data_IF_120178987054
#
_entry.id   IF_120178987054
#
_cell.length_a   1.000
_cell.length_b   1.000
_cell.length_c   1.000
_cell.angle_alpha   90.00
_cell.angle_beta   90.00
_cell.angle_gamma   90.00
#
_symmetry.space_group_name_H-M   'P 1'
#
loop_
_entity.id
_entity.type
_entity.pdbx_description
1 polymer ?
#
# COMPACT_ATOMS: atom_id res chain seq x y z
N UNK A 1 0.06 -58.38 5.57
CA UNK A 1 -1.45 -57.62 6.11
C UNK A 1 -1.30 -56.34 5.39
N UNK A 2 -2.02 -56.23 3.67
CA UNK A 2 -1.72 -55.02 2.78
C UNK A 2 -2.06 -54.03 3.74
N UNK A 3 -0.89 -52.91 4.03
CA UNK A 3 -0.48 -51.62 4.59
C UNK A 3 -1.42 -50.86 3.51
N UNK A 4 -2.62 -50.45 3.07
CA UNK A 4 -3.18 -50.21 2.23
C UNK A 4 -3.11 -48.19 2.51
N UNK A 5 -2.03 -48.08 2.07
CA UNK A 5 -1.48 -46.72 2.09
C UNK A 5 -2.50 -45.66 2.07
N UNK A 6 -2.85 -45.04 3.13
CA UNK A 6 -3.79 -43.98 2.89
C UNK A 6 -2.89 -42.85 1.66
N UNK A 7 -3.51 -42.92 0.07
CA UNK A 7 -3.24 -41.78 -0.57
C UNK A 7 -3.93 -40.38 -0.50
N UNK A 8 -5.00 -40.52 0.22
CA UNK A 8 -5.61 -39.17 0.27
C UNK A 8 -6.80 -38.98 1.41
N UNK A 9 -6.74 -37.96 2.13
CA UNK A 9 -7.70 -37.21 3.18
C UNK A 9 -8.85 -36.78 2.68
N UNK A 10 -10.10 -37.04 3.00
CA UNK A 10 -10.94 -36.17 3.11
C UNK A 10 -11.70 -35.54 4.13
N UNK A 11 -12.05 -34.36 4.48
CA UNK A 11 -12.75 -34.04 5.74
C UNK A 11 -14.14 -32.77 5.03
N UNK A 12 -14.98 -32.73 5.93
CA UNK A 12 -16.10 -31.50 5.66
C UNK A 12 -15.92 -30.83 6.87
N UNK A 13 -15.97 -28.89 5.62
CA UNK A 13 -16.27 -27.78 6.33
C UNK A 13 -17.90 -27.25 7.00
N UNK A 14 -18.02 -27.66 8.16
CA UNK A 14 -19.89 -26.98 8.40
C UNK A 14 -19.19 -25.81 8.41
N UNK A 15 -20.76 -24.79 8.07
CA UNK A 15 -20.63 -23.40 7.68
C UNK A 15 -19.79 -22.92 7.43
N UNK A 16 -19.06 -23.21 6.14
CA UNK A 16 -18.06 -22.95 5.36
C UNK A 16 -18.25 -21.12 5.37
N UNK A 17 -19.15 -20.63 5.04
CA UNK A 17 -19.36 -19.08 4.95
C UNK A 17 -19.23 -18.01 6.09
N UNK A 18 -19.42 -19.11 7.39
CA UNK A 18 -18.96 -18.32 8.83
C UNK A 18 -17.40 -18.67 9.64
N UNK A 19 -16.41 -19.23 8.54
CA UNK A 19 -15.09 -19.54 8.42
C UNK A 19 -14.42 -18.36 8.66
N UNK A 20 -13.78 -17.44 9.37
CA UNK A 20 -13.24 -16.11 9.39
C UNK A 20 -11.69 -16.43 9.23
N UNK A 21 -11.37 -17.61 10.36
CA UNK A 21 -9.90 -18.19 10.56
C UNK A 21 -9.52 -19.51 10.02
N UNK A 22 -8.28 -19.65 10.08
CA UNK A 22 -7.63 -20.77 9.48
C UNK A 22 -8.25 -22.01 9.75
N UNK A 23 -8.86 -22.72 9.13
CA UNK A 23 -9.06 -24.12 9.05
C UNK A 23 -8.77 -25.54 9.44
N UNK A 24 -7.81 -26.11 10.38
CA UNK A 24 -7.08 -27.66 10.14
C UNK A 24 -8.36 -28.43 9.74
N UNK A 25 -7.52 -29.61 8.94
CA UNK A 25 -7.68 -30.70 8.96
C UNK A 25 -7.64 -31.61 9.93
N UNK A 26 -8.18 -32.55 10.25
CA UNK A 26 -7.45 -33.80 11.15
C UNK A 26 -6.57 -34.01 10.50
N UNK A 27 -5.49 -34.94 11.30
CA UNK A 27 -4.07 -35.43 10.51
C UNK A 27 -4.31 -36.77 10.41
N UNK A 28 -3.59 -36.76 9.35
CA UNK A 28 -3.64 -38.21 8.65
C UNK A 28 -2.76 -38.74 8.18
N UNK A 29 -2.13 -40.21 8.18
CA UNK A 29 -1.05 -40.72 8.24
C UNK A 29 -0.56 -41.13 6.33
N UNK A 30 0.81 -40.85 5.71
CA UNK A 30 0.73 -40.79 4.49
C UNK A 30 1.80 -41.15 4.38
N UNK A 31 2.66 -41.85 3.56
CA UNK A 31 3.81 -42.11 2.94
C UNK A 31 5.27 -41.85 4.52
N UNK A 32 4.62 -42.34 5.87
CA UNK A 32 5.55 -42.55 7.01
C UNK A 32 5.25 -41.19 7.65
N UNK A 33 4.63 -40.12 7.30
CA UNK A 33 4.45 -39.05 7.55
C UNK A 33 3.67 -38.58 8.17
N UNK A 34 2.72 -37.59 9.28
CA UNK A 34 1.57 -37.44 9.83
C UNK A 34 1.43 -35.86 8.51
N UNK A 35 0.08 -35.40 8.32
CA UNK A 35 -0.40 -34.63 7.49
C UNK A 35 -0.81 -33.82 7.86
N UNK A 36 -1.57 -32.60 7.91
CA UNK A 36 -2.81 -31.68 7.65
C UNK A 36 -2.89 -30.83 6.98
N UNK A 37 -4.05 -30.41 5.90
CA UNK A 37 -4.53 -29.06 5.73
C UNK A 37 -4.89 -27.99 6.19
N UNK A 38 -4.57 -27.04 5.63
CA UNK A 38 -4.99 -25.64 6.27
C UNK A 38 -6.31 -25.59 5.10
N UNK A 39 -7.46 -25.03 5.32
CA UNK A 39 -8.50 -23.97 4.49
C UNK A 39 -7.76 -22.68 4.88
N UNK A 40 -7.68 -21.81 4.24
CA UNK A 40 -8.43 -20.01 4.39
C UNK A 40 -9.05 -19.76 3.66
N UNK A 41 -10.43 -19.89 4.06
CA UNK A 41 -11.61 -19.40 3.81
C UNK A 41 -11.50 -18.05 2.77
N UNK A 42 -10.75 -17.13 3.09
CA UNK A 42 -10.35 -15.94 2.88
C UNK A 42 -9.42 -15.38 2.05
N UNK A 43 -8.51 -16.12 1.97
CA UNK A 43 -7.07 -16.58 1.07
C UNK A 43 -6.35 -16.04 2.70
N UNK A 44 -4.43 -16.37 1.49
CA UNK A 44 -3.61 -16.28 2.82
C UNK A 44 -2.63 -14.81 1.87
N UNK A 45 -2.85 -14.26 2.31
CA UNK A 45 -2.16 -12.57 1.92
C UNK A 45 -2.83 -11.94 0.70
N UNK A 46 -3.66 -12.86 0.16
CA UNK A 46 -4.46 -12.47 -0.79
C UNK A 46 -6.18 -12.40 -0.81
N UNK A 47 -6.62 -11.72 -0.93
CA UNK A 47 -7.84 -11.45 -0.74
C UNK A 47 -8.83 -12.25 -1.66
N UNK A 48 -10.15 -12.39 -1.26
CA UNK A 48 -11.08 -13.35 -1.84
C UNK A 48 -11.13 -14.52 -2.61
N UNK A 49 -9.95 -15.21 -2.53
CA UNK A 49 -9.80 -16.68 -2.79
C UNK A 49 -9.38 -17.58 -2.23
N UNK A 50 -10.13 -18.71 -1.97
CA UNK A 50 -9.79 -19.97 -1.05
C UNK A 50 -7.86 -20.02 -1.34
N UNK A 51 -7.45 -20.21 -0.34
CA UNK A 51 -5.77 -20.78 -0.14
C UNK A 51 -6.16 -22.23 0.63
N UNK A 52 -5.28 -22.93 0.15
CA UNK A 52 -5.18 -24.70 0.41
C UNK A 52 -3.90 -24.74 0.91
N UNK A 53 -2.99 -25.15 2.12
CA UNK A 53 -1.91 -25.41 2.47
C UNK A 53 -2.08 -27.57 3.26
N UNK A 54 -0.69 -27.81 2.62
CA UNK A 54 -0.44 -28.90 3.13
C UNK A 54 0.70 -28.78 4.14
N UNK A 55 0.64 -29.59 5.33
CA UNK A 55 1.48 -28.97 6.11
C UNK A 55 2.08 -30.32 7.11
N UNK A 56 3.22 -30.57 7.20
CA UNK A 56 3.62 -31.60 8.26
C UNK A 56 3.17 -31.35 9.65
N UNK A 57 2.29 -32.25 10.11
CA UNK A 57 2.28 -32.29 11.64
C UNK A 57 2.89 -32.68 12.46
N UNK A 58 3.89 -33.54 12.23
CA UNK A 58 4.47 -34.45 13.40
C UNK A 58 6.20 -33.60 13.59
N UNK A 59 6.20 -32.18 13.42
CA UNK A 59 7.57 -31.92 13.42
C UNK A 59 8.44 -31.98 14.16
N UNK A 60 8.07 -31.95 15.34
CA UNK A 60 8.76 -32.61 16.76
C UNK A 60 9.21 -33.93 16.90
N UNK A 61 8.95 -35.04 16.28
CA UNK A 61 9.07 -36.34 16.36
C UNK A 61 9.92 -36.77 15.25
N UNK A 62 9.86 -35.37 14.30
CA UNK A 62 11.22 -36.33 13.36
C UNK A 62 12.43 -35.49 13.59
N UNK A 63 13.71 -36.41 13.45
CA UNK A 63 14.86 -36.02 13.83
C UNK A 63 15.72 -34.85 13.13
N UNK A 64 16.34 -33.98 13.99
CA UNK A 64 16.85 -32.77 12.99
C UNK A 64 17.34 -33.06 12.15
N UNK A 65 16.87 -32.66 10.84
CA UNK A 65 17.69 -32.48 9.59
C UNK A 65 16.70 -32.86 8.36
N UNK A 66 15.50 -33.85 8.96
CA UNK A 66 14.74 -34.51 8.60
C UNK A 66 13.82 -33.40 6.94
N UNK A 67 13.96 -34.03 5.89
CA UNK A 67 13.37 -33.78 4.75
C UNK A 67 12.05 -35.10 4.20
N UNK A 68 11.20 -34.86 3.17
CA UNK A 68 9.90 -35.40 2.76
C UNK A 68 9.92 -34.63 1.43
N UNK A 69 9.56 -35.48 0.91
CA UNK A 69 9.09 -34.98 -0.51
C UNK A 69 7.88 -35.74 -0.75
N UNK A 70 7.13 -34.37 -1.22
CA UNK A 70 5.60 -35.10 -1.56
C UNK A 70 5.19 -34.72 -2.33
N UNK A 71 4.19 -35.30 -3.54
CA UNK A 71 3.44 -34.90 -4.76
C UNK A 71 2.39 -34.77 -4.02
N UNK A 72 1.01 -33.81 -4.43
CA UNK A 72 -0.53 -33.86 -4.09
C UNK A 72 -1.11 -32.61 -5.16
N UNK A 73 -2.58 -32.82 -4.75
CA UNK A 73 -3.20 -31.83 -5.41
C UNK A 73 -4.16 -31.58 -4.44
N UNK A 74 -5.02 -30.52 -4.68
CA UNK A 74 -6.69 -30.41 -3.53
C UNK A 74 -7.94 -30.29 -4.20
N UNK A 75 -8.73 -31.39 -3.61
CA UNK A 75 -10.10 -31.57 -4.66
C UNK A 75 -11.18 -30.63 -3.52
N UNK A 76 -12.07 -30.18 -4.48
CA UNK A 76 -13.17 -29.31 -3.57
C UNK A 76 -14.46 -30.07 -4.32
N UNK A 77 -15.15 -30.28 -3.05
CA UNK A 77 -16.15 -31.52 -3.72
C UNK A 77 -17.72 -30.71 -2.86
N UNK A 78 -18.49 -30.59 -3.90
CA UNK A 78 -19.89 -30.33 -3.12
C UNK A 78 -20.90 -31.26 -2.15
N UNK A 79 -21.77 -31.15 -1.52
CA UNK A 79 -22.63 -31.68 -0.84
C UNK A 79 -23.04 -33.36 -1.40
N UNK A 80 -22.94 -33.37 -2.26
CA UNK A 80 -23.61 -34.52 -3.42
C UNK A 80 -22.20 -35.06 -3.53
N UNK A 81 -21.01 -34.68 -3.04
CA UNK A 81 -19.80 -35.41 -3.89
C UNK A 81 -19.22 -35.35 -4.60
N UNK A 82 -20.10 -34.28 -5.66
CA UNK A 82 -19.24 -34.36 -6.87
C UNK A 82 -18.40 -32.93 -6.92
N UNK A 83 -17.23 -33.40 -7.58
CA UNK A 83 -15.86 -32.67 -8.00
C UNK A 83 -16.28 -30.84 -8.60
N UNK A 84 -16.01 -29.98 -7.60
CA UNK A 84 -16.32 -28.59 -8.24
C UNK A 84 -15.22 -28.03 -8.19
N UNK A 85 -13.92 -28.43 -8.56
CA UNK A 85 -12.60 -27.31 -8.81
C UNK A 85 -11.56 -28.76 -8.20
N UNK A 86 -10.84 -29.07 -9.00
CA UNK A 86 -8.97 -29.65 -8.53
C UNK A 86 -7.91 -29.17 -8.79
N UNK A 87 -6.88 -28.85 -7.82
CA UNK A 87 -5.75 -28.35 -8.55
C UNK A 87 -4.99 -28.95 -9.68
N UNK A 88 -4.08 -28.35 -10.38
CA UNK A 88 -2.90 -28.59 -10.70
C UNK A 88 -2.04 -29.41 -9.53
N UNK A 89 -1.05 -30.96 -10.23
CA UNK A 89 -0.63 -31.52 -9.21
C UNK A 89 0.40 -31.00 -8.69
N UNK A 90 0.52 -30.37 -7.59
CA UNK A 90 1.83 -29.87 -6.68
C UNK A 90 3.31 -31.13 -6.77
N UNK A 91 4.10 -31.51 -7.88
CA UNK A 91 4.90 -32.11 -7.68
C UNK A 91 6.28 -31.83 -6.86
N UNK A 92 6.80 -33.33 -6.16
CA UNK A 92 7.62 -33.03 -5.38
C UNK A 92 8.95 -31.87 -5.05
N UNK A 93 7.35 -31.34 -3.92
CA UNK A 93 7.53 -30.07 -2.83
C UNK A 93 8.49 -30.81 -1.86
N UNK A 94 9.25 -29.99 -1.13
CA UNK A 94 10.42 -30.51 -0.46
C UNK A 94 9.94 -29.95 0.96
N UNK A 95 9.19 -30.91 2.08
CA UNK A 95 9.02 -30.33 3.12
C UNK A 95 10.13 -30.68 4.47
N UNK A 96 10.56 -29.50 4.92
CA UNK A 96 11.57 -29.29 6.24
C UNK A 96 10.98 -28.82 7.23
N UNK A 97 11.82 -28.64 8.41
CA UNK A 97 11.57 -27.79 9.83
C UNK A 97 11.98 -26.57 9.20
N UNK A 98 12.25 -25.79 8.33
CA UNK A 98 12.61 -24.66 7.79
C UNK A 98 11.17 -24.24 6.57
N UNK A 99 10.56 -25.32 6.58
CA UNK A 99 9.70 -25.53 5.19
C UNK A 99 8.65 -26.10 5.46
N UNK A 100 7.55 -26.36 6.67
CA UNK A 100 7.09 -27.47 6.38
C UNK A 100 5.72 -27.38 6.00
N UNK A 101 4.69 -26.29 5.30
CA UNK A 101 4.22 -26.75 4.67
C UNK A 101 4.07 -26.06 3.20
N UNK A 102 3.61 -26.58 2.37
CA UNK A 102 3.62 -25.80 1.07
C UNK A 102 1.97 -26.08 0.38
N UNK A 103 1.83 -24.63 0.11
CA UNK A 103 0.08 -24.94 -1.16
C UNK A 103 -0.14 -24.26 -2.34
N UNK A 104 -1.23 -23.51 -2.15
CA UNK A 104 -1.48 -22.79 -3.07
C UNK A 104 -2.15 -20.97 -2.62
N UNK A 105 -1.62 -20.62 -1.77
CA UNK A 105 -1.82 -19.05 -1.53
C UNK A 105 -3.01 -18.31 -2.08
N UNK A 106 -3.22 -18.82 -3.47
CA UNK A 106 -4.90 -18.67 -4.58
C UNK A 106 -4.89 -19.68 -4.93
N UNK A 107 -6.04 -20.07 -4.72
CA UNK A 107 -6.46 -20.60 -5.82
C UNK A 107 -7.24 -20.11 -6.85
N UNK A 108 -7.69 -20.95 -8.05
CA UNK A 108 -8.37 -20.62 -8.90
C UNK A 108 -10.19 -20.02 -8.97
N UNK A 109 -10.20 -20.55 -7.05
CA UNK A 109 -11.78 -20.28 -6.84
C UNK A 109 -11.72 -19.09 -6.11
N UNK A 110 -12.25 -17.90 -6.66
CA UNK A 110 -12.57 -16.92 -6.16
C UNK A 110 -14.13 -17.01 -4.97
N UNK A 111 -13.98 -17.15 -3.89
CA UNK A 111 -15.00 -17.22 -2.69
C UNK A 111 -16.41 -16.71 -3.18
N UNK A 112 -16.50 -15.92 -3.71
CA UNK A 112 -17.65 -15.04 -4.61
C UNK A 112 -17.97 -15.92 -5.36
N UNK A 113 -17.54 -16.05 -6.63
CA UNK A 113 -17.71 -17.78 -7.53
C UNK A 113 -18.38 -18.83 -6.95
N UNK A 114 -17.18 -19.66 -6.00
CA UNK A 114 -17.55 -20.51 -5.23
C UNK A 114 -19.00 -20.15 -4.76
N UNK A 115 -19.57 -19.05 -3.96
CA UNK A 115 -20.88 -18.97 -3.29
C UNK A 115 -21.99 -18.80 -4.93
N UNK A 116 -21.76 -18.06 -5.85
CA UNK A 116 -22.50 -17.91 -7.05
C UNK A 116 -23.00 -19.42 -7.37
N UNK A 117 -21.74 -20.28 -7.88
CA UNK A 117 -22.31 -21.65 -8.56
C UNK A 117 -22.61 -22.71 -7.62
N UNK A 118 -22.82 -22.28 -5.94
CA UNK A 118 -22.77 -23.59 -5.41
C UNK A 118 -23.21 -22.70 -4.04
N UNK A 119 -24.39 -21.91 -4.32
CA UNK A 119 -24.83 -21.45 -3.13
C UNK A 119 -25.52 -21.91 -1.71
N UNK A 120 -25.72 -23.51 -2.24
CA UNK A 120 -25.87 -24.12 -0.91
C UNK A 120 -25.00 -24.23 0.20
N UNK A 121 -23.79 -24.12 -0.38
CA UNK A 121 -22.27 -23.75 1.04
C UNK A 121 -22.62 -22.60 1.52
N UNK A 122 -23.76 -21.64 1.26
CA UNK A 122 -24.28 -20.65 2.72
C UNK A 122 -25.45 -20.87 3.48
N UNK A 123 -25.05 -22.13 4.52
CA UNK A 123 -25.68 -22.86 5.37
C UNK A 123 -26.62 -22.50 5.99
N UNK A 124 -26.83 -20.91 6.23
CA UNK A 124 -27.85 -20.56 6.87
C UNK A 124 -29.00 -19.73 6.44
N UNK A 125 -28.56 -19.48 5.00
CA UNK A 125 -29.41 -18.28 3.83
C UNK A 125 -30.48 -19.32 3.06
N UNK A 126 -31.37 -19.44 3.79
CA UNK A 126 -32.62 -20.45 3.37
C UNK A 126 -33.72 -20.17 2.70
N UNK A 127 -33.71 -19.09 1.84
CA UNK A 127 -34.97 -18.44 1.29
C UNK A 127 -35.70 -19.90 -0.05
N UNK A 128 -36.60 -20.01 0.38
CA UNK A 128 -36.32 -21.60 -0.69
C UNK A 128 -37.43 -20.61 -2.38
N UNK A 129 -37.50 -19.55 -1.67
CA UNK A 129 -37.74 -18.95 -3.58
C UNK A 129 -36.23 -18.48 -3.82
N UNK A 130 -36.25 -19.17 -5.31
CA UNK A 130 -35.08 -18.80 -6.30
C UNK A 130 -34.78 -17.31 -6.52
N UNK A 131 -35.96 -16.86 -7.03
CA UNK A 131 -35.39 -15.45 -7.41
C UNK A 131 -35.18 -14.08 -5.96
N UNK A 132 -35.50 -14.78 -4.97
CA UNK A 132 -34.69 -13.70 -4.21
C UNK A 132 -33.57 -14.57 -3.52
N UNK A 133 -33.09 -16.05 -3.37
CA UNK A 133 -31.95 -16.03 -3.59
C UNK A 133 -30.78 -15.39 -4.56
N UNK A 134 -31.52 -15.24 -6.18
CA UNK A 134 -30.39 -14.64 -6.75
C UNK A 134 -30.57 -13.22 -6.35
N UNK A 135 -31.65 -12.43 -5.85
CA UNK A 135 -31.36 -10.77 -5.34
C UNK A 135 -30.01 -10.78 -4.52
N UNK A 136 -30.44 -11.69 -3.25
CA UNK A 136 -29.28 -11.36 -2.20
C UNK A 136 -27.89 -11.87 -2.79
N UNK A 137 -28.16 -13.03 -3.96
CA UNK A 137 -26.10 -13.05 -3.78
C UNK A 137 -26.19 -11.72 -4.83
N UNK A 138 -26.63 -11.46 -5.63
CA UNK A 138 -26.30 -9.66 -6.32
C UNK A 138 -25.82 -8.92 -6.00
N UNK A 139 -26.41 -8.75 -4.48
CA UNK A 139 -26.64 -7.66 -3.52
C UNK A 139 -25.16 -8.31 -2.71
N UNK A 140 -24.52 -9.26 -2.77
CA UNK A 140 -23.80 -9.99 -1.61
C UNK A 140 -22.05 -9.51 -2.82
N UNK A 141 -22.14 -9.81 -4.20
CA UNK A 141 -21.70 -10.40 -5.49
C UNK A 141 -20.93 -8.44 -5.14
N UNK A 142 -21.99 -7.42 -5.75
CA UNK A 142 -22.02 -6.20 -6.10
C UNK A 142 -21.05 -5.33 -4.62
N UNK A 143 -21.25 -5.94 -2.96
CA UNK A 143 -20.73 -5.79 -2.07
C UNK A 143 -19.20 -5.75 -2.32
N UNK A 144 -18.99 -6.88 -2.53
CA UNK A 144 -17.96 -7.55 -2.39
C UNK A 144 -16.94 -6.51 -3.53
N UNK A 145 -17.54 -6.35 -4.71
CA UNK A 145 -16.78 -5.64 -6.01
C UNK A 145 -16.54 -4.81 -5.85
N UNK A 146 -17.67 -3.88 -5.00
CA UNK A 146 -17.14 -2.37 -4.42
C UNK A 146 -15.95 -2.47 -3.25
N UNK A 147 -15.94 -3.55 -2.53
CA UNK A 147 -14.57 -3.24 -1.29
C UNK A 147 -13.17 -3.56 -1.91
N UNK A 148 -13.71 -4.19 -3.20
CA UNK A 148 -12.03 -4.51 -3.69
C UNK A 148 -12.23 -3.07 -4.43
N UNK A 149 -12.36 -2.31 -4.75
CA UNK A 149 -11.92 -1.14 -5.14
C UNK A 149 -11.02 -0.30 -4.15
N UNK A 150 -10.12 -0.03 -5.71
CA UNK A 150 -9.18 0.85 -4.31
C UNK A 150 -9.94 1.92 -3.33
N UNK A 151 -9.25 2.08 -2.57
CA UNK A 151 -9.95 3.51 -1.55
C UNK A 151 -10.14 4.61 -1.97
N UNK A 152 -9.55 4.94 -2.84
CA UNK A 152 -9.73 6.42 -3.44
C UNK A 152 -10.55 6.25 -4.73
N UNK A 153 -10.53 5.32 -5.01
CA UNK A 153 -11.89 5.29 -5.92
C UNK A 153 -13.39 5.38 -6.10
N UNK A 154 -13.12 5.05 -4.14
CA UNK A 154 -14.84 4.77 -3.74
C UNK A 154 -15.19 6.33 -3.38
N UNK A 155 -16.28 6.40 -4.42
CA UNK A 155 -17.41 7.84 -3.10
C UNK A 155 -17.81 7.24 -2.24
N UNK A 156 -17.93 8.33 -1.22
CA UNK A 156 -19.11 8.37 0.23
C UNK A 156 -20.24 7.91 0.11
N UNK A 157 -20.70 8.00 -1.07
CA UNK A 157 -22.08 7.27 -1.14
C UNK A 157 -22.11 6.10 -1.69
N UNK A 158 -21.09 5.28 -2.48
CA UNK A 158 -20.62 4.00 -2.66
C UNK A 158 -20.56 3.29 -1.24
N UNK A 159 -19.32 4.02 -0.27
CA UNK A 159 -19.30 3.29 1.25
C UNK A 159 -20.92 3.21 2.23
N UNK A 160 -21.44 4.27 1.77
CA UNK A 160 -22.51 4.53 2.78
C UNK A 160 -23.74 3.45 2.11
N UNK A 161 -23.72 2.82 0.49
CA UNK A 161 -24.68 2.28 0.16
C UNK A 161 -24.01 0.81 0.51
N UNK A 162 -22.67 0.50 0.51
CA UNK A 162 -21.86 -0.70 1.01
C UNK A 162 -22.56 -0.86 2.32
N UNK A 163 -22.47 -0.30 3.85
CA UNK A 163 -23.02 -0.32 4.63
C UNK A 163 -24.11 -0.67 5.12
N UNK A 164 -24.78 -0.06 3.89
CA UNK A 164 -27.03 -0.53 4.36
C UNK A 164 -27.19 -1.77 3.47
N UNK A 165 -26.08 -2.62 2.47
CA UNK A 165 -26.72 -3.04 1.68
C UNK A 165 -25.70 -4.81 2.55
N UNK A 166 -24.56 -4.44 3.75
CA UNK A 166 -24.32 -5.27 4.60
C UNK A 166 -25.07 -5.34 5.73
N UNK A 167 -25.73 -4.38 6.39
CA UNK A 167 -26.61 -4.64 7.39
C UNK A 167 -27.89 -5.33 6.74
N UNK A 168 -28.44 -5.22 5.42
CA UNK A 168 -29.42 -6.01 5.09
C UNK A 168 -29.18 -7.41 4.68
N UNK A 169 -27.87 -7.46 4.31
CA UNK A 169 -27.31 -9.47 4.14
C UNK A 169 -27.15 -9.71 5.71
N UNK A 170 -26.74 -9.22 6.78
CA UNK A 170 -26.68 -9.33 8.37
C UNK A 170 -28.07 -9.68 8.86
N UNK A 171 -28.98 -8.27 8.66
CA UNK A 171 -30.23 -9.20 9.00
C UNK A 171 -31.16 -10.43 8.28
N UNK A 172 -30.69 -10.72 7.03
CA UNK A 172 -31.14 -11.44 6.33
C UNK A 172 -30.31 -12.86 6.75
N UNK A 173 -29.36 -13.17 7.56
CA UNK A 173 -28.52 -14.15 8.40
C UNK A 173 -27.45 -14.75 7.63
N UNK A 174 -26.46 -13.42 6.70
CA UNK A 174 -25.21 -13.88 6.31
C UNK A 174 -24.55 -13.49 7.32
N UNK A 175 -23.42 -14.24 7.62
CA UNK A 175 -22.43 -13.79 8.58
C UNK A 175 -21.32 -13.09 8.01
N UNK A 176 -21.33 -11.75 7.89
CA UNK A 176 -20.80 -10.92 7.09
C UNK A 176 -19.20 -10.46 8.35
N UNK A 177 -19.46 -10.47 9.02
CA UNK A 177 -18.26 -9.66 10.06
C UNK A 177 -16.86 -9.19 9.15
N UNK A 178 -16.43 -9.97 8.92
CA UNK A 178 -15.14 -9.75 7.24
C UNK A 178 -15.12 -8.88 6.78
N UNK A 179 -16.35 -8.66 5.99
CA UNK A 179 -16.85 -7.65 5.24
C UNK A 179 -16.80 -6.14 5.84
N UNK A 180 -17.37 -6.48 7.11
CA UNK A 180 -17.98 -5.10 8.08
C UNK A 180 -16.08 -4.79 8.28
N UNK A 181 -15.14 -5.66 8.97
CA UNK A 181 -14.28 -5.16 8.92
C UNK A 181 -13.05 -4.22 7.80
N UNK A 182 -13.43 -5.33 6.83
CA UNK A 182 -12.72 -4.21 5.64
C UNK A 182 -13.75 -3.09 4.92
N UNK A 183 -14.82 -3.15 5.45
CA UNK A 183 -15.39 -1.46 4.98
C UNK A 183 -15.15 -0.85 5.87
N UNK A 184 -14.66 -0.95 7.66
CA UNK A 184 -13.92 -0.07 8.50
C UNK A 184 -13.05 0.10 8.07
N UNK A 185 -11.76 -0.73 7.62
CA UNK A 185 -10.68 -0.65 6.66
C UNK A 185 -10.31 0.31 5.70
N UNK A 186 -11.17 0.01 4.97
CA UNK A 186 -11.50 1.04 3.80
C UNK A 186 -11.62 2.36 4.22
N UNK A 187 -12.44 2.76 5.05
CA UNK A 187 -13.03 3.82 5.61
C UNK A 187 -12.10 5.06 6.80
N UNK A 188 -11.17 4.12 7.37
CA UNK A 188 -10.40 4.46 8.09
C UNK A 188 -8.67 4.59 6.84
N UNK A 189 -8.32 4.25 6.22
CA UNK A 189 -7.96 4.06 5.18
C UNK A 189 -7.79 5.93 4.40
N UNK A 190 -8.90 6.02 4.12
CA UNK A 190 -9.30 7.05 3.24
C UNK A 190 -9.35 8.53 4.16
N UNK A 191 -9.93 8.39 5.35
CA UNK A 191 -9.49 9.28 6.25
C UNK A 191 -8.63 10.08 6.20
N UNK A 192 -7.42 8.81 6.34
CA UNK A 192 -5.72 8.84 6.06
C UNK A 192 -5.20 9.96 5.50
N UNK A 193 -5.73 9.35 3.94
CA UNK A 193 -5.19 9.92 2.85
C UNK A 193 -5.86 11.44 2.57
N UNK A 194 -6.91 11.77 2.69
CA UNK A 194 -7.77 12.98 2.68
C UNK A 194 -6.89 14.36 4.17
N UNK A 195 -6.23 13.71 4.68
CA UNK A 195 -5.98 14.42 6.14
C UNK A 195 -4.30 14.72 5.42
N UNK A 196 -3.49 13.54 4.75
CA UNK A 196 -2.35 13.61 4.01
C UNK A 196 -2.47 14.72 2.97
N UNK A 197 -3.24 14.48 2.05
CA UNK A 197 -3.78 15.45 1.49
C UNK A 197 -3.95 16.93 1.07
N UNK A 198 -4.83 16.93 2.37
CA UNK A 198 -4.80 18.04 2.56
C UNK A 198 -3.52 19.26 2.93
N UNK A 199 -2.90 18.53 3.50
CA UNK A 199 -1.49 19.06 4.01
C UNK A 199 -0.54 19.05 3.19
N UNK A 200 -0.84 18.42 2.31
CA UNK A 200 0.39 18.22 0.59
C UNK A 200 -0.23 19.56 -0.19
N UNK A 201 -1.18 19.99 -0.11
CA UNK A 201 -1.84 20.98 -0.67
C UNK A 201 -1.69 22.20 -0.21
N UNK A 202 -1.16 22.39 0.78
CA UNK A 202 -1.19 23.26 1.50
C UNK A 202 0.29 23.68 1.24
N UNK A 203 1.29 22.72 1.79
CA UNK A 203 2.55 23.48 1.61
C UNK A 203 2.75 23.39 -0.14
N UNK A 204 2.27 23.05 -0.91
CA UNK A 204 2.79 22.78 -2.27
C UNK A 204 2.59 24.82 -2.55
N UNK A 205 1.01 25.31 -2.01
CA UNK A 205 0.67 26.98 -2.15
C UNK A 205 1.99 27.72 -1.34
N UNK A 206 2.52 26.97 -0.28
CA UNK A 206 3.50 27.92 0.37
C UNK A 206 4.70 27.94 -0.28
N UNK A 207 5.10 26.90 -0.75
CA UNK A 207 6.42 26.79 -1.97
C UNK A 207 6.46 27.89 -3.27
N UNK A 208 4.84 27.76 -3.61
CA UNK A 208 4.73 28.89 -5.20
C UNK A 208 4.83 30.01 -4.49
N UNK A 209 4.46 30.53 -3.02
CA UNK A 209 4.06 31.98 -2.79
C UNK A 209 5.62 32.09 -2.88
N UNK A 210 6.74 31.33 -1.77
CA UNK A 210 7.96 31.27 -1.84
C UNK A 210 9.08 31.60 -2.92
N UNK A 211 8.70 31.41 -4.34
CA UNK A 211 9.55 31.37 -4.76
C UNK A 211 9.15 32.51 -5.72
N UNK A 212 7.90 32.87 -5.80
CA UNK A 212 7.27 33.95 -6.66
C UNK A 212 7.92 35.56 -5.48
N UNK A 213 8.45 35.25 -4.46
CA UNK A 213 8.87 36.08 -3.40
C UNK A 213 10.48 35.92 -3.99
N UNK A 214 10.99 35.26 -4.26
CA UNK A 214 12.14 35.33 -4.61
C UNK A 214 13.11 35.63 -5.78
N UNK A 215 12.07 35.56 -7.08
CA UNK A 215 11.81 35.92 -7.81
C UNK A 215 12.28 37.56 -7.74
N UNK A 216 11.14 37.97 -7.44
CA UNK A 216 10.58 39.68 -7.01
C UNK A 216 11.79 39.97 -6.52
N UNK A 217 12.56 39.50 -5.68
CA UNK A 217 13.78 39.77 -5.15
C UNK A 217 15.13 39.87 -5.77
N UNK A 218 15.04 38.51 -6.84
CA UNK A 218 16.39 38.67 -7.96
C UNK A 218 16.39 39.60 -8.38
N UNK A 219 14.90 39.78 -8.97
CA UNK A 219 14.57 41.10 -9.66
C UNK A 219 15.51 42.74 -9.56
N UNK A 220 14.92 42.52 -8.22
CA UNK A 220 15.31 43.91 -7.26
C UNK A 220 16.93 43.75 -7.46
N UNK A 221 17.78 42.92 -6.39
CA UNK A 221 18.79 42.51 -6.71
C UNK A 221 19.76 42.89 -7.71
N UNK A 222 19.42 42.50 -8.95
CA UNK A 222 20.00 42.85 -10.54
C UNK A 222 19.64 44.38 -10.69
N UNK A 223 18.40 45.36 -10.29
CA UNK A 223 18.57 46.42 -10.43
C UNK A 223 19.61 46.92 -9.66
N UNK A 224 19.74 46.86 -8.28
CA UNK A 224 20.78 47.41 -7.27
C UNK A 224 22.15 47.25 -7.28
N UNK A 225 22.72 45.92 -8.34
CA UNK A 225 23.82 45.77 -8.85
C UNK A 225 24.02 47.02 -9.88
N UNK A 226 23.22 46.66 -10.94
CA UNK A 226 23.31 47.51 -12.27
C UNK A 226 23.30 49.07 -11.56
N UNK A 227 22.43 49.65 -10.56
CA UNK A 227 23.16 51.06 -9.77
C UNK A 227 24.61 51.25 -9.19
N UNK A 228 24.97 50.01 -8.83
CA UNK A 228 26.12 50.40 -8.52
C UNK A 228 27.34 50.18 -9.29
N UNK A 229 27.15 49.33 -10.48
CA UNK A 229 27.84 49.52 -11.54
C UNK A 229 28.08 50.66 -12.08
N UNK A 230 27.07 51.38 -12.27
CA UNK A 230 26.61 52.63 -12.84
C UNK A 230 27.60 54.11 -12.19
N UNK A 231 27.69 53.66 -10.31
CA UNK A 231 28.02 54.82 -9.75
C UNK A 231 29.87 54.60 -9.67
N UNK A 232 29.56 53.47 -9.75
CA UNK A 232 31.42 52.90 -9.91
C UNK A 232 32.23 53.25 -10.84
N UNK A 233 31.23 53.59 -12.00
CA UNK A 233 31.66 54.13 -13.29
C UNK A 233 31.91 55.53 -13.53
N UNK A 234 30.75 56.58 -12.49
CA UNK A 234 31.14 57.91 -12.40
C UNK A 234 32.24 58.02 -11.39
N UNK A 235 32.43 57.57 -10.65
CA UNK A 235 33.48 57.83 -9.08
C UNK A 235 34.52 57.51 -9.64
N UNK A 236 35.16 56.52 -10.92
CA UNK A 236 35.82 56.64 -12.03
C UNK A 236 36.65 57.82 -12.90
N UNK A 237 35.19 58.21 -13.34
CA UNK A 237 35.30 59.31 -14.65
C UNK A 237 36.27 60.57 -14.02
N UNK A 238 35.71 60.72 -12.27
CA UNK A 238 35.75 62.07 -11.49
C UNK A 238 37.15 61.68 -11.38
N UNK A 239 37.78 60.66 -10.62
CA UNK A 239 38.72 60.49 -10.11
C UNK A 239 39.96 60.69 -11.73
N UNK A 240 39.60 60.64 -12.80
CA UNK A 240 40.54 60.92 -13.71
C UNK A 240 40.49 62.50 -13.63
N UNK A 241 39.19 63.44 -13.91
CA UNK A 241 39.05 64.48 -14.33
C UNK A 241 40.19 65.25 -12.91
N UNK A 242 39.72 64.91 -11.63
CA UNK A 242 40.77 65.50 -11.03
C UNK A 242 42.11 64.86 -10.99
N UNK A 243 42.44 64.13 -11.44
CA UNK A 243 44.00 64.10 -11.83
C UNK A 243 44.45 64.82 -12.87
N UNK A 244 43.78 65.02 -13.82
CA UNK A 244 43.60 65.98 -14.97
C UNK A 244 44.11 67.67 -14.39
N UNK A 245 42.90 67.90 -13.57
CA UNK A 245 43.43 69.10 -12.92
C UNK A 245 44.43 69.33 -11.83
N UNK A 246 44.78 68.53 -11.33
CA UNK A 246 46.19 68.39 -10.83
C UNK A 246 47.42 68.88 -11.48
N UNK A 247 47.31 68.42 -12.35
CA UNK A 247 48.49 67.81 -13.22
C UNK A 247 48.33 69.47 -14.37
N UNK A 248 47.69 70.33 -14.34
CA UNK A 248 47.42 71.67 -14.64
C UNK A 248 47.80 72.71 -13.59
N UNK A 249 47.59 72.34 -12.31
CA UNK A 249 48.16 72.97 -11.26
C UNK A 249 49.52 73.20 -10.86
N UNK A 250 50.23 72.03 -11.74
CA UNK A 250 51.68 72.15 -11.26
C UNK A 250 52.36 73.07 -12.16
N UNK A 251 52.17 73.83 -13.31
CA UNK A 251 52.53 74.67 -13.89
C UNK A 251 52.45 76.25 -13.85
N UNK A 252 53.05 76.17 -12.27
CA UNK A 252 52.84 78.10 -11.67
C UNK A 252 53.85 77.71 -10.43
N UNK A 253 54.80 77.38 -10.75
CA UNK A 253 55.75 78.21 -9.38
C UNK A 253 55.92 79.67 -9.12
N UNK A 254 54.82 79.26 -8.00
CA UNK A 254 54.92 80.76 -7.08
C UNK A 254 54.09 80.37 -5.42
N UNK A 255 54.77 79.90 -4.99
CA UNK A 255 53.96 80.15 -3.41
C UNK A 255 52.53 79.64 -2.77
N UNK A 256 52.64 78.64 -2.10
CA UNK A 256 51.83 78.51 -0.70
C UNK A 256 51.64 76.85 -0.41
N UNK A 257 51.73 77.10 1.12
CA UNK A 257 51.57 75.62 2.13
C UNK A 257 50.24 74.68 2.12
N UNK A 258 50.37 73.70 2.42
CA UNK A 258 49.80 72.58 2.77
C UNK A 258 49.62 71.50 2.84
N UNK A 259 49.37 70.60 3.62
CA UNK A 259 48.50 69.69 3.45
C UNK A 259 48.47 67.94 3.27
N UNK A 260 49.20 67.64 4.36
CA UNK A 260 49.54 66.23 4.04
C UNK A 260 48.19 65.39 5.10
N UNK A 261 47.37 64.79 4.17
CA UNK A 261 46.58 63.93 5.08
C UNK A 261 46.63 62.51 4.35
N UNK A 262 47.72 61.76 4.58
CA UNK A 262 47.64 60.05 4.23
C UNK A 262 45.98 59.44 4.83
N UNK A 263 46.15 58.61 3.90
CA UNK A 263 45.00 57.09 4.24
C UNK A 263 43.95 57.23 4.71
N UNK A 264 42.60 57.26 3.95
CA UNK A 264 41.69 56.63 4.73
C UNK A 264 41.80 55.17 4.28
N UNK A 265 41.83 53.74 4.89
CA UNK A 265 41.19 52.37 4.75
C UNK A 265 39.94 52.28 5.04
N UNK A 266 38.93 51.69 4.53
CA UNK A 266 37.84 51.13 4.93
C UNK A 266 37.87 49.82 4.99
N UNK A 267 37.46 50.30 6.47
CA UNK A 267 37.23 48.92 7.53
C UNK A 267 35.93 48.11 6.90
N UNK A 268 36.53 47.19 5.65
CA UNK A 268 35.06 46.28 5.95
C UNK A 268 34.03 45.72 6.91
N UNK A 269 32.65 46.42 7.00
CA UNK A 269 31.89 45.96 7.99
C UNK A 269 31.76 44.42 7.19
N UNK A 270 31.98 43.31 8.01
CA UNK A 270 32.04 41.78 7.68
C UNK A 270 30.37 41.56 8.37
N UNK A 271 29.71 40.67 8.09
CA UNK A 271 28.22 40.64 8.37
C UNK A 271 27.76 40.59 9.74
N UNK A 272 26.88 41.02 10.19
CA UNK A 272 26.28 40.52 11.40
C UNK A 272 25.33 39.50 10.66
N UNK A 273 25.22 38.31 11.49
CA UNK A 273 24.07 37.48 11.93
C UNK A 273 23.41 36.61 10.77
#
# INVERSE_FOLDING_TARGET
MDDQEQTSCKFEIDNFSEKEGVIPSPKFLSGGCEWYVCVYPKGDNIEDHLALNLYVANRESLRLGWKRRATFSFLLLNQSGKELYRTDVLRCKLFCAQVPGWGLPRTLVSVSRLFTKHPDFATNFKPKNKLVKTTYMNILLGLIEALNKPPQSLSDIELSNARRELIELTEAGFKLAWLKTKLDELSLERKKANDDDVSRVQATEQVKNLNFELDTEKVKSATCAAKVLSLEQKVSDLRAELSKEKAKSTTSKDDVLEGVIHSWELLDYADLL
#
